data_IF_770315437940
#
_entry.id   IF_770315437940
#
_cell.length_a   1.000
_cell.length_b   1.000
_cell.length_c   1.000
_cell.angle_alpha   90.00
_cell.angle_beta   90.00
_cell.angle_gamma   90.00
#
_symmetry.space_group_name_H-M   'P 1'
#
loop_
_entity.id
_entity.type
_entity.pdbx_description
1 polymer ?
#
# COMPACT_ATOMS: atom_id res chain seq x y z
N UNK A 1 -1.96 60.94 24.88
CA UNK A 1 -2.60 59.88 24.48
C UNK A 1 -3.43 59.09 25.02
N UNK A 2 -5.06 58.76 24.20
CA UNK A 2 -6.02 57.42 24.98
C UNK A 2 -5.84 56.09 24.69
N UNK A 3 -5.36 55.27 25.47
CA UNK A 3 -5.11 54.14 25.18
C UNK A 3 -6.81 53.72 25.11
N UNK A 4 -7.24 53.52 23.81
CA UNK A 4 -8.46 52.56 23.70
C UNK A 4 -8.68 51.31 23.90
N UNK A 5 -8.48 50.59 25.41
CA UNK A 5 -8.96 49.21 25.32
C UNK A 5 -9.50 48.58 24.34
N UNK A 6 -9.36 47.77 23.43
CA UNK A 6 -10.36 46.54 22.93
C UNK A 6 -11.14 45.60 24.17
N UNK A 7 -11.84 45.91 25.03
CA UNK A 7 -12.58 45.07 25.27
C UNK A 7 -13.35 43.74 24.16
N UNK A 8 -13.07 42.67 23.79
CA UNK A 8 -13.92 41.88 22.83
C UNK A 8 -15.40 41.85 23.64
N UNK A 9 -16.16 41.94 22.72
CA UNK A 9 -17.65 42.08 23.36
C UNK A 9 -17.20 40.62 23.19
N UNK A 10 -17.71 39.85 24.50
CA UNK A 10 -18.17 38.64 24.31
C UNK A 10 -19.76 38.63 23.81
N UNK A 11 -20.02 37.95 22.27
CA UNK A 11 -21.27 37.81 21.65
C UNK A 11 -22.40 37.30 22.33
N UNK A 12 -23.24 37.74 22.60
CA UNK A 12 -24.30 36.30 23.83
C UNK A 12 -24.35 35.40 23.04
N UNK A 13 -24.40 34.59 23.72
CA UNK A 13 -24.30 32.71 22.76
C UNK A 13 -25.65 32.88 22.05
N UNK A 14 -25.45 32.56 20.90
CA UNK A 14 -26.52 32.04 19.67
C UNK A 14 -26.71 30.84 19.58
N UNK A 15 -28.36 30.81 20.14
CA UNK A 15 -29.13 29.66 19.47
C UNK A 15 -29.02 29.16 18.23
N UNK A 16 -28.42 27.89 18.39
CA UNK A 16 -28.46 26.93 17.38
C UNK A 16 -28.96 25.93 17.34
N UNK A 17 -29.71 25.53 15.75
CA UNK A 17 -30.04 24.20 15.93
C UNK A 17 -29.05 23.45 15.43
N UNK A 18 -29.44 22.04 15.87
CA UNK A 18 -28.59 20.75 16.25
C UNK A 18 -27.62 20.68 14.64
N UNK A 19 -28.23 20.68 13.37
CA UNK A 19 -27.66 21.08 12.52
C UNK A 19 -26.53 21.63 12.49
N UNK A 20 -26.84 23.09 12.63
CA UNK A 20 -26.00 24.27 12.14
C UNK A 20 -25.06 23.47 13.45
N UNK A 21 -24.98 23.40 14.55
CA UNK A 21 -23.98 23.15 15.46
C UNK A 21 -23.26 21.84 14.90
N UNK A 22 -23.57 20.74 14.47
CA UNK A 22 -23.13 19.20 13.72
C UNK A 22 -22.29 20.12 12.01
N UNK A 23 -22.47 21.21 11.34
CA UNK A 23 -22.18 21.71 10.18
C UNK A 23 -20.68 22.45 11.04
N UNK A 24 -20.76 23.51 12.32
CA UNK A 24 -19.90 24.43 12.38
C UNK A 24 -18.70 23.48 13.14
N UNK A 25 -19.05 22.29 13.47
CA UNK A 25 -18.05 20.91 14.03
C UNK A 25 -17.35 20.72 12.77
N UNK A 26 -18.33 20.20 11.95
CA UNK A 26 -17.12 19.29 10.37
C UNK A 26 -16.55 20.42 9.76
N UNK A 27 -16.99 21.76 9.77
CA UNK A 27 -16.00 22.65 9.35
C UNK A 27 -14.60 22.77 9.75
N UNK A 28 -14.86 22.69 11.45
CA UNK A 28 -13.77 23.10 12.13
C UNK A 28 -12.67 21.94 11.85
N UNK A 29 -13.54 20.55 11.87
CA UNK A 29 -12.45 19.43 11.90
C UNK A 29 -11.94 19.68 10.69
N UNK A 30 -12.79 19.82 9.07
CA UNK A 30 -12.57 18.95 8.31
C UNK A 30 -11.45 20.03 7.44
N UNK A 31 -11.19 21.43 8.59
CA UNK A 31 -10.14 22.63 7.71
C UNK A 31 -9.04 22.63 8.91
N UNK A 32 -9.47 21.64 9.30
CA UNK A 32 -7.60 21.76 10.05
C UNK A 32 -6.88 20.90 9.43
N UNK A 33 -5.62 21.22 9.05
CA UNK A 33 -4.33 20.72 8.27
C UNK A 33 -3.97 19.50 8.48
N UNK A 34 -4.46 19.07 10.09
CA UNK A 34 -3.40 18.28 10.66
C UNK A 34 -4.14 16.59 10.36
N UNK A 35 -5.66 17.44 10.44
CA UNK A 35 -6.69 16.27 10.50
C UNK A 35 -7.28 15.33 8.58
N UNK A 36 -6.58 16.53 8.08
CA UNK A 36 -6.90 16.09 6.47
C UNK A 36 -5.58 15.04 5.85
N UNK A 37 -4.77 15.08 6.89
CA UNK A 37 -3.43 13.88 6.13
C UNK A 37 -3.03 13.23 7.83
N UNK A 38 -3.71 11.99 7.90
CA UNK A 38 -2.92 11.31 9.25
C UNK A 38 -3.07 9.89 9.17
N UNK A 39 -2.23 9.59 9.69
CA UNK A 39 -1.54 7.95 9.94
C UNK A 39 -2.08 6.86 11.19
N UNK A 40 -2.93 6.42 11.50
CA UNK A 40 -3.68 5.55 12.55
C UNK A 40 -3.20 4.10 12.02
N UNK A 41 -2.55 3.86 13.56
CA UNK A 41 -2.63 2.41 13.85
C UNK A 41 -3.47 2.25 14.62
N UNK A 42 -3.98 0.46 14.43
CA UNK A 42 -4.86 0.06 15.09
C UNK A 42 -5.26 -0.89 15.10
N UNK A 43 -6.16 -1.69 15.01
CA UNK A 43 -6.64 -3.08 14.86
C UNK A 43 -8.05 -3.35 14.24
N UNK A 44 -8.13 -3.72 13.26
CA UNK A 44 -9.34 -4.08 12.43
C UNK A 44 -10.42 -4.11 13.29
N UNK A 45 -11.85 -4.10 13.70
CA UNK A 45 -12.79 -4.76 14.12
C UNK A 45 -14.45 -4.39 13.20
N UNK A 46 -15.42 -5.14 13.51
CA UNK A 46 -16.76 -4.68 12.98
C UNK A 46 -16.65 -4.41 11.08
N UNK A 47 -15.57 -5.27 10.43
CA UNK A 47 -15.32 -4.93 8.60
C UNK A 47 -16.89 -5.65 8.26
N UNK A 48 -17.22 -4.69 7.77
CA UNK A 48 -18.66 -4.91 6.28
C UNK A 48 -17.53 -4.83 4.95
N UNK A 49 -18.17 -5.47 4.07
CA UNK A 49 -17.55 -5.72 2.89
C UNK A 49 -19.04 -5.38 2.01
N UNK A 50 -19.44 -3.96 1.26
CA UNK A 50 -20.47 -3.89 1.15
C UNK A 50 -20.42 -4.39 -0.70
N UNK A 51 -20.30 -5.41 -1.02
CA UNK A 51 -19.88 -6.48 -2.28
C UNK A 51 -20.86 -5.39 -3.37
N UNK A 52 -22.03 -5.11 -3.12
CA UNK A 52 -22.45 -3.99 -4.16
C UNK A 52 -21.99 -2.69 -4.21
N UNK A 53 -21.33 -2.21 -3.70
CA UNK A 53 -20.23 -0.76 -3.42
C UNK A 53 -19.54 -1.18 -3.52
N UNK A 54 -18.67 -1.83 -2.96
CA UNK A 54 -17.39 -1.75 -3.09
C UNK A 54 -16.58 -1.22 -1.85
N UNK A 55 -17.58 -0.23 -1.32
CA UNK A 55 -17.06 0.09 -0.01
C UNK A 55 -16.53 -0.36 1.36
N UNK A 56 -16.18 -0.40 1.91
CA UNK A 56 -15.60 -1.37 2.93
C UNK A 56 -15.78 -0.23 4.28
N UNK A 57 -16.77 -0.72 4.88
CA UNK A 57 -16.60 -0.16 6.24
C UNK A 57 -16.27 -1.47 7.61
N UNK A 58 -15.25 -0.32 8.32
CA UNK A 58 -14.53 -0.78 9.54
C UNK A 58 -14.54 -0.29 10.96
N UNK A 59 -14.13 -0.49 12.03
CA UNK A 59 -13.42 0.49 12.83
C UNK A 59 -12.25 0.14 13.34
N UNK A 60 -11.32 0.88 13.52
CA UNK A 60 -10.27 0.94 13.90
C UNK A 60 -10.44 0.85 15.36
N UNK A 61 -9.23 -0.16 16.27
CA UNK A 61 -9.54 -0.01 17.26
C UNK A 61 -8.01 -0.17 18.28
N UNK A 62 -7.72 0.39 19.48
CA UNK A 62 -6.31 0.49 20.23
C UNK A 62 -7.05 -0.27 21.79
N UNK A 63 -6.59 -0.19 22.53
CA UNK A 63 -6.89 -0.92 24.15
C UNK A 63 -7.99 0.14 24.68
N UNK A 64 -7.68 1.50 24.61
CA UNK A 64 -8.70 2.30 24.93
C UNK A 64 -9.80 3.12 24.03
N UNK A 65 -9.77 3.10 23.15
CA UNK A 65 -10.26 3.62 21.96
C UNK A 65 -10.46 2.90 20.88
N UNK A 66 -11.86 3.56 19.91
CA UNK A 66 -12.11 3.03 18.53
C UNK A 66 -12.85 4.20 18.09
N UNK A 67 -13.07 4.42 16.35
CA UNK A 67 -13.30 5.54 15.61
C UNK A 67 -13.48 4.58 14.62
N UNK A 68 -14.69 4.63 13.76
CA UNK A 68 -14.84 3.95 12.42
C UNK A 68 -14.26 4.60 11.44
N UNK A 69 -15.21 4.06 10.65
CA UNK A 69 -14.21 4.25 9.62
C UNK A 69 -14.48 3.87 8.42
N UNK A 70 -14.35 4.56 7.21
CA UNK A 70 -14.73 4.06 5.23
C UNK A 70 -13.54 4.15 4.83
N UNK A 71 -13.82 3.21 4.07
CA UNK A 71 -12.73 3.26 2.86
C UNK A 71 -13.53 3.16 1.42
N UNK A 72 -13.69 4.16 0.32
CA UNK A 72 -14.69 3.87 -0.58
C UNK A 72 -13.87 3.06 -1.67
N UNK A 73 -15.07 2.49 -2.56
CA UNK A 73 -14.23 1.55 -3.40
C UNK A 73 -13.09 1.94 -4.36
N UNK A 74 -13.33 3.12 -4.81
CA UNK A 74 -12.35 3.80 -5.55
C UNK A 74 -10.70 3.51 -4.96
N UNK A 75 -10.52 3.61 -3.66
CA UNK A 75 -9.36 3.32 -2.96
C UNK A 75 -9.43 1.91 -2.42
N UNK A 76 -10.67 1.27 -1.80
CA UNK A 76 -10.47 -0.13 -1.73
C UNK A 76 -9.72 -1.22 -2.81
N UNK A 77 -10.00 -0.94 -3.95
CA UNK A 77 -9.67 -1.47 -5.18
C UNK A 77 -8.58 -1.32 -5.41
N UNK A 78 -7.46 -0.50 -4.76
CA UNK A 78 -5.99 -0.74 -4.78
C UNK A 78 -5.27 -1.27 -3.98
N UNK A 79 -5.95 -1.65 -2.65
CA UNK A 79 -5.71 -2.80 -1.39
C UNK A 79 -5.01 -3.96 -2.02
N UNK A 80 -3.62 -4.18 -1.66
CA UNK A 80 -2.65 -5.26 -1.71
C UNK A 80 -3.22 -6.24 -1.21
N UNK A 81 -3.98 -6.22 0.09
CA UNK A 81 -4.30 -7.38 0.80
C UNK A 81 -5.72 -7.15 1.24
N UNK A 82 -6.57 -8.26 1.79
CA UNK A 82 -7.80 -8.30 1.88
C UNK A 82 -7.59 -8.23 3.51
N UNK A 83 -8.64 -7.16 3.98
CA UNK A 83 -8.39 -6.64 5.68
C UNK A 83 -9.65 -7.71 6.11
N UNK A 84 -9.13 -7.93 7.17
CA UNK A 84 -9.55 -8.93 7.82
C UNK A 84 -9.94 -8.34 9.45
N UNK A 85 -11.12 -8.81 10.36
CA UNK A 85 -11.31 -8.86 12.00
C UNK A 85 -9.78 -9.21 12.70
N UNK A 86 -9.23 -8.20 13.39
CA UNK A 86 -8.10 -8.65 14.39
C UNK A 86 -7.32 -8.67 13.71
N UNK A 87 -7.00 -7.74 12.55
CA UNK A 87 -5.68 -7.48 11.70
C UNK A 87 -5.21 -6.04 12.74
N UNK A 88 -4.08 -6.09 12.83
CA UNK A 88 -3.12 -5.11 12.74
C UNK A 88 -2.92 -4.03 11.45
N UNK A 89 -3.13 -2.51 11.56
CA UNK A 89 -2.93 -1.90 9.87
C UNK A 89 -2.32 -0.91 10.79
N UNK A 90 -1.88 -0.33 9.37
CA UNK A 90 -1.51 1.49 9.18
C UNK A 90 -3.00 1.65 8.11
N UNK A 91 -3.40 3.38 8.86
CA UNK A 91 -4.05 3.75 7.96
C UNK A 91 -3.62 4.94 7.77
N UNK A 92 -3.91 5.48 6.25
CA UNK A 92 -3.41 6.81 5.90
C UNK A 92 -4.95 7.05 5.19
N UNK A 93 -5.28 8.55 5.47
CA UNK A 93 -6.50 9.12 5.55
C UNK A 93 -6.80 10.30 6.16
N UNK A 94 -8.01 11.18 6.32
CA UNK A 94 -8.23 11.67 7.14
C UNK A 94 -9.37 11.59 7.44
N UNK A 95 -9.77 12.71 8.81
CA UNK A 95 -10.76 12.99 9.48
C UNK A 95 -11.91 13.13 8.38
N UNK A 96 -13.40 13.01 9.02
CA UNK A 96 -14.10 13.64 8.44
C UNK A 96 -15.40 13.64 9.42
N UNK A 97 -16.58 14.67 9.27
CA UNK A 97 -17.86 14.48 9.85
C UNK A 97 -18.99 13.80 8.99
N UNK A 98 -19.55 12.92 9.90
CA UNK A 98 -21.06 12.48 9.11
C UNK A 98 -21.61 13.28 9.49
N UNK A 99 -21.96 14.04 9.30
CA UNK A 99 -22.98 15.64 9.71
C UNK A 99 -24.50 15.03 10.28
N UNK A 100 -24.73 14.14 9.37
CA UNK A 100 -26.72 13.70 9.87
C UNK A 100 -26.80 13.07 11.67
N UNK A 101 -25.55 12.66 12.15
CA UNK A 101 -25.30 12.17 12.99
C UNK A 101 -24.34 12.83 14.14
N UNK A 102 -23.44 13.40 13.83
CA UNK A 102 -22.32 14.55 14.26
C UNK A 102 -21.37 13.44 14.38
N UNK A 103 -21.15 12.41 13.93
CA UNK A 103 -20.01 11.55 14.61
C UNK A 103 -18.93 11.46 13.15
N UNK A 104 -17.34 11.71 13.93
CA UNK A 104 -16.45 12.20 13.55
C UNK A 104 -15.83 10.30 13.12
N UNK A 105 -15.35 10.41 11.73
CA UNK A 105 -15.00 9.30 11.20
C UNK A 105 -13.61 9.34 10.71
N UNK A 106 -12.88 8.30 10.22
CA UNK A 106 -12.09 7.95 9.54
C UNK A 106 -12.07 7.86 7.88
N UNK A 107 -11.83 8.53 7.44
CA UNK A 107 -11.78 8.31 5.51
C UNK A 107 -10.19 7.71 5.04
N UNK A 108 -10.06 6.26 4.94
CA UNK A 108 -9.13 5.88 4.79
C UNK A 108 -8.79 5.83 3.42
N UNK A 109 -7.62 5.95 2.53
CA UNK A 109 -6.84 6.40 1.41
C UNK A 109 -6.13 4.85 0.80
N UNK A 110 -5.67 5.03 1.96
CA UNK A 110 -4.58 3.73 1.53
C UNK A 110 -4.07 2.48 3.27
N UNK A 111 -4.42 1.90 3.24
CA UNK A 111 -3.76 0.46 4.68
C UNK A 111 -2.66 -0.23 3.85
N UNK A 112 -1.94 -0.21 5.10
CA UNK A 112 -1.29 -1.73 4.99
C UNK A 112 -1.10 -2.22 6.31
N UNK A 113 -1.00 -4.02 6.17
CA UNK A 113 -0.60 -4.60 7.59
C UNK A 113 0.74 -3.87 8.53
N UNK A 114 0.39 -3.57 9.75
CA UNK A 114 1.02 -3.44 10.94
C UNK A 114 1.71 -4.49 11.72
N UNK A 115 3.11 -5.12 11.85
CA UNK A 115 3.69 -5.50 12.55
C UNK A 115 4.07 -7.39 11.69
N UNK A 116 4.78 -8.14 12.45
CA UNK A 116 5.06 -9.09 11.60
C UNK A 116 3.99 -10.42 11.25
N UNK A 117 2.86 -10.54 12.58
CA UNK A 117 2.11 -11.49 12.26
C UNK A 117 0.97 -10.84 11.00
N UNK A 118 0.63 -9.14 10.93
CA UNK A 118 -0.59 -9.20 10.02
C UNK A 118 0.45 -9.20 8.35
N UNK A 119 1.57 -8.33 8.14
CA UNK A 119 2.30 -8.82 6.89
C UNK A 119 2.57 -10.27 6.76
N UNK A 120 3.07 -11.47 7.67
CA UNK A 120 2.53 -12.60 7.19
C UNK A 120 1.33 -13.39 6.93
N UNK A 121 0.27 -12.50 7.24
CA UNK A 121 -1.11 -13.05 7.15
C UNK A 121 -1.80 -12.33 5.92
N UNK A 122 -1.18 -11.22 5.12
CA UNK A 122 -1.08 -10.44 3.82
C UNK A 122 -0.52 -11.12 3.07
N UNK A 123 0.63 -11.39 3.37
CA UNK A 123 1.51 -12.44 2.26
C UNK A 123 0.44 -13.88 2.25
N UNK A 124 0.07 -14.48 3.05
CA UNK A 124 -0.59 -16.05 2.67
C UNK A 124 -1.97 -15.79 2.25
N UNK A 125 -2.06 -14.44 2.13
CA UNK A 125 -3.20 -14.23 1.77
C UNK A 125 -3.13 -14.14 -0.13
N UNK A 126 -1.93 -13.23 -0.22
CA UNK A 126 -2.15 -13.29 -1.63
C UNK A 126 -0.86 -14.11 -2.58
N UNK A 127 -0.28 -14.93 -1.75
CA UNK A 127 -0.05 -16.48 -2.41
C UNK A 127 -1.48 -17.07 -2.70
N UNK A 128 -2.49 -17.64 -1.86
CA UNK A 128 -2.90 -17.96 -1.85
C UNK A 128 -3.92 -17.53 -3.23
N UNK A 129 -4.07 -16.12 -3.01
CA UNK A 129 -4.95 -15.63 -4.35
C UNK A 129 -4.29 -15.71 -6.13
N UNK A 130 -3.18 -15.87 -5.65
CA UNK A 130 -1.94 -15.71 -7.08
C UNK A 130 -2.23 -16.92 -7.59
N UNK A 131 -2.11 -18.07 -6.54
CA UNK A 131 -2.55 -19.71 -6.96
C UNK A 131 -4.24 -19.59 -7.66
N UNK A 132 -5.02 -19.30 -7.10
CA UNK A 132 -6.34 -19.43 -7.51
C UNK A 132 -6.29 -18.63 -8.87
N UNK A 133 -5.12 -17.48 -8.85
CA UNK A 133 -5.65 -17.42 -10.79
C UNK A 133 -4.51 -18.48 -11.47
N UNK A 134 -4.22 -19.38 -10.70
CA UNK A 134 -3.33 -20.19 -11.87
C UNK A 134 -2.19 -19.82 -12.26
N UNK A 135 -1.40 -18.73 -11.59
CA UNK A 135 0.36 -18.20 -11.73
C UNK A 135 1.26 -19.29 -11.20
N UNK A 136 0.75 -20.22 -10.32
CA UNK A 136 1.97 -20.97 -9.72
C UNK A 136 1.59 -22.32 -10.87
N UNK A 137 0.55 -22.37 -11.92
CA UNK A 137 0.62 -23.88 -12.20
C UNK A 137 1.75 -24.04 -13.06
N UNK A 138 1.74 -25.77 -13.35
CA UNK A 138 3.31 -26.11 -13.73
C UNK A 138 3.15 -26.04 -15.17
N UNK A 139 1.69 -25.79 -15.93
CA UNK A 139 2.17 -25.67 -17.41
C UNK A 139 1.99 -24.04 -18.40
N UNK A 140 2.42 -23.16 -17.08
CA UNK A 140 2.65 -22.24 -17.42
C UNK A 140 4.39 -21.89 -17.53
N UNK A 141 5.17 -22.76 -16.82
CA UNK A 141 6.37 -23.04 -16.32
C UNK A 141 6.77 -23.45 -17.83
N UNK A 142 7.67 -22.41 -18.36
CA UNK A 142 8.62 -22.94 -19.62
C UNK A 142 9.79 -23.32 -19.30
N UNK A 143 10.76 -24.73 -19.91
CA UNK A 143 11.58 -25.44 -19.87
C UNK A 143 12.86 -24.47 -20.04
N UNK A 144 13.79 -24.35 -19.06
CA UNK A 144 15.05 -23.74 -19.13
C UNK A 144 15.79 -24.39 -20.24
N UNK A 145 16.29 -23.41 -21.11
CA UNK A 145 17.01 -23.95 -22.29
C UNK A 145 18.33 -24.20 -21.92
N UNK A 146 18.68 -25.78 -22.49
CA UNK A 146 20.00 -25.88 -21.44
C UNK A 146 21.74 -25.82 -21.97
N UNK A 147 21.49 -25.04 -23.40
CA UNK A 147 22.49 -24.29 -23.87
C UNK A 147 21.93 -22.80 -24.07
N UNK A 148 21.90 -21.59 -23.48
CA UNK A 148 21.37 -20.18 -23.62
C UNK A 148 22.28 -19.47 -23.86
N UNK A 149 22.37 -18.76 -25.50
CA UNK A 149 23.27 -17.53 -26.11
C UNK A 149 23.30 -16.92 -25.82
N UNK A 150 22.07 -16.21 -24.80
CA UNK A 150 22.07 -15.00 -23.87
C UNK A 150 21.31 -14.84 -22.61
N UNK A 151 22.16 -14.25 -21.78
CA UNK A 151 21.01 -14.53 -20.52
C UNK A 151 20.75 -13.16 -19.84
N UNK A 152 19.84 -13.07 -19.83
CA UNK A 152 19.38 -11.69 -18.69
C UNK A 152 19.55 -11.44 -17.71
N UNK A 153 20.06 -10.31 -16.94
CA UNK A 153 20.48 -10.65 -15.50
C UNK A 153 19.89 -9.28 -14.73
N UNK A 154 18.46 -9.29 -13.98
CA UNK A 154 17.93 -8.60 -13.62
C UNK A 154 18.38 -8.14 -12.18
N UNK A 155 19.36 -7.28 -11.60
CA UNK A 155 19.68 -7.27 -10.17
C UNK A 155 20.35 -5.58 -9.92
N UNK A 156 20.01 -5.88 -8.34
CA UNK A 156 21.10 -4.70 -8.32
C UNK A 156 22.51 -4.27 -8.51
N UNK A 157 22.88 -3.11 -8.98
CA UNK A 157 24.29 -2.88 -9.78
C UNK A 157 25.01 -2.85 -9.14
N UNK A 158 25.13 -3.03 -7.56
CA UNK A 158 25.94 -3.04 -6.33
C UNK A 158 25.76 -4.61 -5.07
N UNK A 159 26.96 -5.25 -5.17
CA UNK A 159 26.55 -6.14 -3.98
C UNK A 159 27.33 -7.72 -4.37
N UNK A 160 26.85 -8.65 -3.27
CA UNK A 160 27.45 -10.11 -3.95
C UNK A 160 26.78 -10.43 -5.29
N UNK A 161 25.76 -10.33 -5.20
CA UNK A 161 24.61 -10.96 -5.77
C UNK A 161 25.14 -11.00 -7.26
N UNK A 162 25.37 -9.63 -8.08
CA UNK A 162 25.77 -9.56 -9.28
C UNK A 162 26.92 -10.03 -9.69
N UNK A 163 28.49 -9.92 -8.77
CA UNK A 163 29.45 -10.83 -8.47
C UNK A 163 29.46 -11.68 -8.74
N UNK A 164 28.65 -12.81 -7.76
CA UNK A 164 28.52 -14.36 -7.65
C UNK A 164 28.14 -14.50 -9.37
N UNK A 165 26.69 -13.94 -9.58
CA UNK A 165 26.27 -14.39 -10.99
C UNK A 165 27.46 -13.99 -12.16
N UNK A 166 27.94 -13.42 -12.18
CA UNK A 166 29.22 -12.67 -13.00
C UNK A 166 30.14 -14.01 -12.94
N UNK A 167 30.89 -13.96 -12.26
CA UNK A 167 31.86 -15.24 -11.68
C UNK A 167 31.21 -16.75 -12.15
N UNK A 168 30.17 -16.92 -11.92
CA UNK A 168 29.81 -18.40 -12.61
C UNK A 168 29.48 -18.50 -13.81
N UNK A 169 28.56 -17.13 -14.50
CA UNK A 169 28.31 -17.32 -15.70
C UNK A 169 29.68 -17.60 -16.49
N UNK A 170 30.62 -16.38 -15.92
CA UNK A 170 31.90 -16.47 -16.86
C UNK A 170 32.52 -17.81 -16.76
N UNK A 171 32.61 -18.47 -15.88
CA UNK A 171 33.54 -19.35 -15.15
C UNK A 171 32.66 -20.81 -16.64
N UNK A 172 30.70 -21.15 -16.64
CA UNK A 172 30.29 -22.42 -16.14
C UNK A 172 29.34 -22.16 -17.86
N UNK A 173 29.68 -21.08 -18.49
CA UNK A 173 28.84 -20.91 -19.70
C UNK A 173 29.47 -18.97 -20.50
N UNK A 174 30.74 -19.23 -21.11
CA UNK A 174 31.92 -18.55 -21.20
C UNK A 174 31.75 -18.02 -22.90
N UNK A 175 30.35 -18.53 -23.29
CA UNK A 175 30.31 -18.25 -24.87
C UNK A 175 28.75 -17.69 -24.68
N UNK A 176 28.11 -17.43 -23.42
CA UNK A 176 26.87 -16.73 -23.54
C UNK A 176 27.16 -15.27 -23.31
N UNK A 177 26.49 -14.37 -24.42
CA UNK A 177 25.92 -13.01 -24.07
C UNK A 177 25.37 -12.94 -22.16
N UNK A 178 25.79 -11.93 -21.61
CA UNK A 178 24.94 -11.14 -20.39
C UNK A 178 24.65 -10.06 -20.84
N UNK A 179 23.16 -9.82 -20.67
CA UNK A 179 22.15 -8.58 -20.77
C UNK A 179 22.23 -8.15 -19.17
N UNK A 180 22.81 -6.92 -19.16
CA UNK A 180 22.51 -6.60 -17.45
C UNK A 180 21.53 -4.99 -17.08
N UNK A 181 20.71 -5.67 -16.58
CA UNK A 181 19.74 -5.17 -16.32
C UNK A 181 19.62 -4.40 -14.89
N UNK A 182 20.26 -3.35 -14.49
CA UNK A 182 20.60 -3.05 -13.13
C UNK A 182 19.15 -2.18 -12.69
N UNK A 183 18.47 -2.46 -11.47
CA UNK A 183 17.24 -2.27 -10.71
C UNK A 183 17.40 -2.13 -9.37
N UNK A 184 16.71 -1.51 -8.93
CA UNK A 184 16.39 -1.42 -7.41
C UNK A 184 15.77 -2.95 -7.26
N UNK A 185 16.10 -3.77 -6.25
CA UNK A 185 15.69 -5.28 -5.62
C UNK A 185 14.83 -5.21 -4.09
N UNK A 186 14.90 -3.78 -3.72
CA UNK A 186 14.39 -3.66 -2.48
C UNK A 186 14.11 -2.34 -1.93
N UNK A 187 12.62 -1.83 -1.09
CA UNK A 187 12.22 -0.41 -1.20
C UNK A 187 11.15 -0.42 -1.78
N UNK A 188 9.97 0.59 -1.89
CA UNK A 188 8.92 0.72 -2.57
C UNK A 188 8.93 1.01 -4.36
N UNK A 189 10.08 0.83 -4.53
CA UNK A 189 10.04 1.23 -5.70
C UNK A 189 10.76 -0.07 -6.78
N UNK A 190 10.81 -0.67 -6.26
CA UNK A 190 11.72 -2.32 -6.53
C UNK A 190 10.48 -2.94 -7.80
N UNK A 191 9.53 -2.93 -6.98
CA UNK A 191 8.25 -3.99 -7.64
C UNK A 191 8.53 -2.86 -9.15
N UNK A 192 8.24 -2.01 -9.41
CA UNK A 192 7.89 -1.03 -10.51
C UNK A 192 8.95 -1.21 -11.77
N UNK A 193 9.76 -1.21 -10.94
CA UNK A 193 11.77 -1.47 -11.62
C UNK A 193 11.92 -2.87 -12.56
N UNK A 194 11.20 -4.12 -11.21
CA UNK A 194 11.31 -5.19 -11.89
C UNK A 194 10.73 -5.36 -12.97
N UNK A 195 9.38 -4.99 -12.89
CA UNK A 195 8.48 -5.70 -13.72
C UNK A 195 8.78 -4.75 -15.43
N UNK A 196 9.25 -3.60 -14.95
CA UNK A 196 9.44 -2.85 -16.44
C UNK A 196 10.95 -3.39 -17.19
N UNK A 197 11.72 -4.25 -16.34
CA UNK A 197 12.71 -4.44 -16.98
C UNK A 197 12.87 -6.26 -17.29
N UNK A 198 11.22 -6.51 -16.58
CA UNK A 198 11.28 -8.05 -17.16
C UNK A 198 10.71 -7.79 -18.70
N UNK A 199 9.75 -6.83 -18.52
CA UNK A 199 8.46 -6.68 -19.90
C UNK A 199 9.59 -6.09 -20.49
N UNK A 200 10.88 -5.07 -20.71
CA UNK A 200 11.73 -4.50 -21.97
C UNK A 200 12.60 -5.90 -22.44
N UNK A 201 13.15 -7.19 -21.67
CA UNK A 201 13.91 -8.00 -22.09
C UNK A 201 13.09 -9.13 -22.66
N UNK A 202 11.58 -8.98 -22.52
CA UNK A 202 10.49 -9.95 -23.07
C UNK A 202 10.01 -8.98 -24.49
N UNK A 203 9.79 -8.24 -24.56
CA UNK A 203 9.09 -7.41 -25.58
C UNK A 203 10.58 -7.51 -26.81
N UNK A 204 11.42 -7.12 -26.36
CA UNK A 204 12.72 -7.00 -27.02
C UNK A 204 13.24 -8.12 -27.48
N UNK A 205 12.67 -9.25 -27.05
CA UNK A 205 13.10 -11.09 -27.22
C UNK A 205 14.88 -11.08 -27.32
N UNK A 206 15.20 -9.98 -26.52
CA UNK A 206 16.69 -9.68 -25.82
C UNK A 206 17.43 -11.04 -25.45
N UNK A 207 17.15 -12.08 -24.87
CA UNK A 207 17.54 -13.15 -24.02
C UNK A 207 17.18 -14.24 -24.14
N UNK A 208 17.58 -15.12 -24.21
CA UNK A 208 16.90 -16.76 -24.18
C UNK A 208 16.50 -17.49 -22.53
N UNK A 209 17.11 -16.32 -21.56
CA UNK A 209 16.31 -17.08 -20.06
C UNK A 209 17.03 -16.01 -19.06
N UNK A 210 16.16 -15.31 -18.55
CA UNK A 210 16.13 -14.14 -17.50
C UNK A 210 16.30 -14.59 -16.31
N UNK A 211 17.64 -14.47 -15.13
CA UNK A 211 17.90 -14.10 -14.09
C UNK A 211 17.71 -12.93 -13.07
N UNK A 212 16.25 -13.61 -12.15
CA UNK A 212 16.33 -12.60 -11.42
C UNK A 212 16.61 -12.29 -9.85
N UNK A 213 17.86 -11.59 -9.36
CA UNK A 213 18.44 -12.12 -8.18
C UNK A 213 18.29 -11.03 -7.51
N UNK A 214 18.67 -11.32 -5.94
CA UNK A 214 18.83 -9.99 -4.92
C UNK A 214 19.57 -10.74 -4.19
N UNK A 215 20.31 -9.78 -3.97
CA UNK A 215 21.27 -10.88 -2.38
C UNK A 215 20.65 -10.76 -1.57
N UNK A 216 21.03 -11.15 -0.23
CA UNK A 216 21.02 -11.64 0.82
C UNK A 216 21.53 -10.71 1.88
#
# INVERSE_FOLDING_TARGET
GSITMYTPEFSKPRVLSVSQLNFYIKSIIENDARLNFVFVTGEISNLTDHYRSGHIYLSIKDEKSVIRAVMFAGNARNLKFRPTDGMKVICRGRVAVYEPTGQYQLYIEDMQPDGIGALSLAYEQLKKSLAEKGLFAPEHKKKIPPFPNSIGVITSPTGAAVQDIRNILSRRFPSADIIMCPVLVQGENAPAQLIDAVQKLDKYNACDVIIIGRGG
#
